data_IF_860971440540
#
_entry.id   IF_860971440540
#
_cell.length_a   1.000
_cell.length_b   1.000
_cell.length_c   1.000
_cell.angle_alpha   90.00
_cell.angle_beta   90.00
_cell.angle_gamma   90.00
#
_symmetry.space_group_name_H-M   'P 1'
#
loop_
_entity.id
_entity.type
_entity.pdbx_description
1 polymer ?
#
# COMPACT_ATOMS: atom_id res chain seq x y z
N UNK A 1 7.07 14.49 -7.48
CA UNK A 1 7.79 13.74 -7.47
C UNK A 1 9.15 14.31 -7.08
N UNK A 2 9.45 13.62 -5.61
CA UNK A 2 11.11 14.31 -5.66
C UNK A 2 12.53 14.35 -6.79
N UNK A 3 13.28 15.17 -6.47
CA UNK A 3 13.82 15.63 -7.67
C UNK A 3 15.20 14.00 -7.75
N UNK A 4 15.57 13.44 -6.62
CA UNK A 4 16.15 12.58 -6.46
C UNK A 4 15.53 11.51 -6.91
N UNK A 5 13.92 11.19 -6.66
CA UNK A 5 13.35 10.08 -6.78
C UNK A 5 13.12 9.99 -8.71
N UNK A 6 13.02 11.26 -9.31
CA UNK A 6 13.22 11.39 -10.80
C UNK A 6 14.54 10.74 -11.06
N UNK A 7 15.26 11.23 -10.84
CA UNK A 7 16.76 10.96 -11.11
C UNK A 7 16.82 9.21 -11.16
N UNK A 8 16.51 8.85 -9.66
CA UNK A 8 16.42 7.38 -9.60
C UNK A 8 15.95 6.45 -10.88
N UNK A 9 14.56 7.12 -10.78
CA UNK A 9 13.62 6.12 -11.82
C UNK A 9 14.65 6.95 -13.50
N UNK A 10 14.84 7.68 -13.61
CA UNK A 10 15.71 7.44 -15.41
C UNK A 10 16.82 6.96 -14.93
N UNK A 11 17.63 6.49 -13.76
CA UNK A 11 19.11 5.95 -14.24
C UNK A 11 18.12 4.30 -14.19
N UNK A 12 17.23 3.56 -13.33
CA UNK A 12 16.80 2.41 -13.38
C UNK A 12 16.28 2.40 -14.90
N UNK A 13 15.59 3.18 -15.87
CA UNK A 13 15.01 3.31 -17.26
C UNK A 13 16.05 2.81 -18.01
N UNK A 14 17.44 3.31 -17.55
CA UNK A 14 18.91 2.77 -18.27
C UNK A 14 19.21 2.12 -18.04
N UNK A 15 18.89 0.96 -17.37
CA UNK A 15 19.03 0.18 -17.12
C UNK A 15 20.47 0.14 -15.60
N UNK A 16 20.92 1.19 -14.74
CA UNK A 16 22.04 1.12 -14.64
C UNK A 16 21.52 0.45 -12.67
N UNK A 17 22.62 -0.41 -12.71
CA UNK A 17 22.60 -1.36 -11.56
C UNK A 17 22.44 -0.73 -10.27
N UNK A 18 22.99 0.49 -10.43
CA UNK A 18 23.48 1.25 -8.86
C UNK A 18 22.53 1.79 -8.56
N UNK A 19 21.17 1.78 -9.59
CA UNK A 19 20.25 2.61 -8.87
C UNK A 19 19.38 1.78 -8.15
N UNK A 20 18.90 0.38 -8.89
CA UNK A 20 18.62 -0.64 -8.36
C UNK A 20 18.98 -0.98 -6.31
N UNK A 21 20.27 -0.65 -6.35
CA UNK A 21 20.67 -1.31 -5.71
C UNK A 21 19.95 0.25 -3.83
N UNK A 22 20.42 1.14 -4.64
CA UNK A 22 20.25 2.49 -3.78
C UNK A 22 18.77 2.39 -3.53
N UNK A 23 17.37 2.20 -4.15
CA UNK A 23 16.12 1.92 -4.21
C UNK A 23 16.21 0.58 -2.71
N UNK A 24 16.87 -0.71 -3.13
CA UNK A 24 16.35 -1.25 -2.51
C UNK A 24 16.93 -0.78 -0.78
N UNK A 25 18.17 -0.71 -0.90
CA UNK A 25 18.41 -0.06 0.49
C UNK A 25 17.75 1.09 1.47
N UNK A 26 17.34 1.97 0.10
CA UNK A 26 16.12 2.90 1.02
C UNK A 26 14.79 2.37 1.16
N UNK A 27 14.15 1.38 0.72
CA UNK A 27 12.87 1.16 0.55
C UNK A 27 12.68 -0.26 0.81
N UNK A 28 13.67 -1.17 1.33
CA UNK A 28 13.46 -2.58 1.58
C UNK A 28 12.70 -2.62 2.96
N UNK A 29 12.93 -2.12 3.69
CA UNK A 29 12.23 -2.15 5.67
C UNK A 29 10.54 -1.91 5.33
N UNK A 30 10.60 -0.63 4.47
CA UNK A 30 9.46 -0.03 3.98
C UNK A 30 8.26 -1.26 3.14
N UNK A 31 9.22 -1.80 2.24
CA UNK A 31 8.33 -2.79 1.84
C UNK A 31 8.04 -3.81 2.31
N UNK A 32 9.19 -4.16 3.53
CA UNK A 32 8.61 -5.31 3.99
C UNK A 32 7.48 -5.21 5.66
N UNK A 33 7.73 -3.98 6.08
CA UNK A 33 6.57 -3.84 7.35
C UNK A 33 5.37 -3.41 6.18
N UNK A 34 4.72 -3.10 4.92
CA UNK A 34 3.77 -3.13 4.38
C UNK A 34 3.22 -4.96 4.26
N UNK A 35 4.44 -5.59 3.82
CA UNK A 35 4.15 -6.62 3.44
C UNK A 35 3.64 -8.05 4.86
N UNK A 36 4.54 -7.21 5.68
CA UNK A 36 3.88 -8.07 6.86
C UNK A 36 2.69 -7.70 7.57
N UNK A 37 2.38 -6.48 7.32
CA UNK A 37 1.18 -5.91 7.93
C UNK A 37 -0.19 -6.45 7.22
N UNK A 38 0.17 -6.92 6.10
CA UNK A 38 -0.74 -7.72 5.17
C UNK A 38 -1.08 -9.14 5.18
N UNK A 39 0.18 -9.55 5.67
CA UNK A 39 0.19 -10.95 5.56
C UNK A 39 0.08 -11.62 7.26
N UNK A 40 0.42 -10.26 8.05
CA UNK A 40 -0.19 -10.76 9.60
C UNK A 40 -1.35 -11.68 10.05
N UNK A 41 -0.93 -12.93 10.90
CA UNK A 41 -2.31 -13.35 11.00
C UNK A 41 -2.16 -14.73 10.36
N UNK A 42 -1.75 -14.54 9.00
CA UNK A 42 -2.12 -15.67 8.06
C UNK A 42 -0.89 -17.14 8.56
N UNK A 43 -1.43 -18.13 8.55
CA UNK A 43 -0.70 -19.44 9.22
C UNK A 43 -0.07 -20.13 8.10
N UNK A 44 -0.66 -19.36 6.66
CA UNK A 44 0.34 -20.90 5.55
C UNK A 44 1.58 -20.09 5.80
N UNK A 45 2.44 -21.25 5.19
CA UNK A 45 4.02 -21.15 5.02
C UNK A 45 4.29 -19.71 3.74
N UNK A 46 4.19 -18.58 4.19
CA UNK A 46 4.30 -17.33 2.81
C UNK A 46 6.30 -16.98 3.16
N UNK A 47 6.79 -16.89 2.04
CA UNK A 47 8.12 -16.72 2.16
C UNK A 47 7.77 -15.16 1.46
N UNK A 48 8.14 -14.13 2.95
CA UNK A 48 8.29 -12.98 2.75
C UNK A 48 9.16 -12.07 2.46
N UNK A 49 10.16 -13.02 2.25
CA UNK A 49 11.27 -12.09 1.86
C UNK A 49 11.30 -12.62 -0.11
N UNK A 50 10.23 -13.72 -0.61
CA UNK A 50 10.34 -14.32 -1.96
C UNK A 50 9.29 -13.11 -2.69
N UNK A 51 8.18 -12.46 -1.15
CA UNK A 51 7.33 -11.47 -2.34
C UNK A 51 8.14 -10.43 -2.05
N UNK A 52 9.15 -10.15 -0.96
CA UNK A 52 10.00 -8.54 -1.26
C UNK A 52 10.34 -8.36 -2.55
N UNK A 53 11.17 -9.25 -3.26
CA UNK A 53 12.20 -9.54 -4.11
C UNK A 53 11.27 -9.50 -5.40
N UNK A 54 10.17 -10.38 -5.35
CA UNK A 54 8.99 -9.91 -6.54
C UNK A 54 8.71 -8.47 -6.93
N UNK A 55 8.34 -7.59 -5.44
CA UNK A 55 8.26 -6.27 -5.86
C UNK A 55 9.41 -5.67 -6.51
N UNK A 56 10.27 -5.72 -6.11
CA UNK A 56 11.68 -4.90 -6.35
C UNK A 56 11.90 -5.29 -8.09
N UNK A 57 11.83 -6.89 -8.36
CA UNK A 57 11.72 -7.60 -9.73
C UNK A 57 10.89 -6.86 -10.43
N UNK A 58 10.05 -6.45 -10.08
CA UNK A 58 8.48 -6.24 -10.83
C UNK A 58 8.59 -4.79 -10.92
N UNK A 59 9.16 -3.58 -10.30
CA UNK A 59 9.79 -2.40 -10.09
C UNK A 59 10.24 -2.07 -11.15
N UNK A 60 11.70 -2.92 -10.88
CA UNK A 60 12.66 -2.85 -12.28
C UNK A 60 11.95 -3.68 -13.96
N UNK A 61 11.56 -4.36 -14.16
CA UNK A 61 11.05 -4.89 -15.43
C UNK A 61 10.34 -3.53 -15.42
N UNK A 62 9.37 -3.15 -14.91
CA UNK A 62 8.12 -2.00 -15.45
C UNK A 62 8.64 -0.70 -15.13
N UNK A 63 10.21 -0.26 -14.99
CA UNK A 63 10.74 1.01 -14.95
C UNK A 63 9.82 2.06 -15.95
N UNK A 64 10.39 1.61 -17.13
CA UNK A 64 10.07 2.26 -18.02
C UNK A 64 8.44 2.89 -18.16
N UNK A 65 7.37 1.91 -17.33
CA UNK A 65 5.98 2.52 -17.06
C UNK A 65 5.82 3.51 -16.63
N UNK A 66 6.87 3.56 -15.65
CA UNK A 66 6.68 4.72 -14.17
C UNK A 66 6.55 6.21 -15.51
N UNK A 67 5.47 6.73 -14.62
CA UNK A 67 5.03 8.00 -15.14
C UNK A 67 5.56 9.15 -14.08
N UNK A 68 7.03 9.56 -14.69
CA UNK A 68 7.70 10.44 -13.70
C UNK A 68 6.67 11.92 -13.74
N UNK A 69 5.82 12.33 -14.80
CA UNK A 69 5.39 13.61 -14.95
C UNK A 69 4.09 13.45 -13.95
N UNK A 70 3.92 12.22 -12.87
CA UNK A 70 2.34 12.73 -12.34
C UNK A 70 3.43 13.20 -10.88
N UNK A 71 2.40 13.60 -10.05
CA UNK A 71 2.72 14.38 -8.66
C UNK A 71 2.60 12.73 -7.84
N UNK A 72 3.10 11.91 -8.12
CA UNK A 72 3.20 10.63 -7.50
C UNK A 72 4.60 9.92 -7.14
N UNK A 73 4.94 10.03 -5.81
CA UNK A 73 6.04 9.36 -5.07
C UNK A 73 6.90 8.19 -5.22
N UNK A 74 7.92 7.57 -5.67
CA UNK A 74 8.44 6.64 -5.98
C UNK A 74 7.79 5.55 -4.44
N UNK A 75 7.86 6.31 -3.72
CA UNK A 75 7.79 5.38 -2.47
C UNK A 75 6.11 5.18 -2.73
N UNK A 76 5.23 5.99 -3.32
CA UNK A 76 3.84 5.66 -2.87
C UNK A 76 3.67 4.83 -4.32
N UNK A 77 4.19 4.45 -5.21
CA UNK A 77 4.24 3.52 -6.08
C UNK A 77 4.51 2.21 -5.75
N UNK A 78 6.07 2.19 -5.20
CA UNK A 78 6.39 0.83 -4.12
C UNK A 78 5.72 0.37 -3.35
N UNK A 79 4.82 1.23 -2.63
CA UNK A 79 3.85 1.01 -1.52
C UNK A 79 2.66 0.26 -2.11
N UNK A 80 2.33 1.08 -3.06
CA UNK A 80 0.80 0.12 -3.93
C UNK A 80 1.35 -1.24 -4.89
N UNK A 81 2.52 -1.19 -5.24
CA UNK A 81 3.33 -2.78 -5.44
C UNK A 81 3.29 -3.59 -4.37
N UNK A 82 3.71 -3.41 -3.86
CA UNK A 82 4.27 -4.29 -2.37
C UNK A 82 3.19 -4.69 -1.62
N UNK A 83 1.16 -3.82 -1.48
CA UNK A 83 0.49 -3.86 -1.10
C UNK A 83 -0.04 -5.05 -2.12
N UNK A 84 -0.11 -5.04 -3.42
CA UNK A 84 -0.77 -5.91 -4.42
C UNK A 84 0.13 -7.21 -4.61
N UNK A 85 1.04 -7.18 -4.10
CA UNK A 85 1.91 -8.52 -4.17
C UNK A 85 1.76 -9.10 -2.84
N UNK A 86 1.51 -8.62 -1.92
CA UNK A 86 1.00 -9.30 -0.46
C UNK A 86 -0.01 -10.01 -0.41
N UNK A 87 -1.37 -9.16 -1.29
CA UNK A 87 -2.76 -9.17 -1.44
C UNK A 87 -3.25 -10.56 -2.31
N UNK A 88 -2.35 -10.50 -3.43
CA UNK A 88 -2.08 -12.00 -4.31
C UNK A 88 -1.13 -12.56 -3.72
N UNK A 89 -0.39 -13.12 -2.96
CA UNK A 89 0.05 -14.15 -1.93
C UNK A 89 -0.66 -14.68 -1.18
N UNK A 90 -1.52 -13.95 -0.49
CA UNK A 90 -2.18 -13.89 0.18
C UNK A 90 -4.02 -14.80 -0.27
N UNK A 91 -4.06 -14.12 -1.54
CA UNK A 91 -4.86 -15.36 -1.86
C UNK A 91 -4.92 -16.58 -2.74
N UNK A 92 -3.44 -16.59 -3.26
CA UNK A 92 -2.99 -17.68 -3.70
C UNK A 92 -3.01 -18.65 -2.88
N UNK A 93 -2.32 -18.79 -1.60
CA UNK A 93 -2.87 -19.65 -0.35
C UNK A 93 -4.30 -19.94 -0.23
N UNK A 94 -4.84 -18.61 -0.21
CA UNK A 94 -6.26 -18.80 0.54
C UNK A 94 -6.98 -20.33 -0.12
N UNK A 95 -6.87 -20.31 -1.72
CA UNK A 95 -6.97 -20.93 -2.32
C UNK A 95 -6.50 -22.40 -2.34
N UNK A 96 -5.81 -22.67 -2.08
CA UNK A 96 -5.19 -24.43 -1.22
C UNK A 96 -5.95 -24.19 -0.11
N UNK A 97 -5.75 -23.64 0.66
CA UNK A 97 -6.35 -23.64 2.16
C UNK A 97 -7.44 -23.56 2.65
N UNK A 98 -8.58 -24.47 2.02
CA UNK A 98 -10.26 -23.96 2.27
C UNK A 98 -10.35 -24.68 4.15
N UNK A 99 -11.38 -23.82 4.36
CA UNK A 99 -12.62 -23.22 3.98
C UNK A 99 -12.90 -21.78 4.54
N UNK A 100 -13.74 -21.19 4.05
CA UNK A 100 -14.02 -19.63 4.54
C UNK A 100 -14.60 -19.26 5.78
N UNK A 101 -14.07 -18.93 6.54
CA UNK A 101 -14.38 -18.42 8.10
C UNK A 101 -13.82 -16.80 8.07
N UNK A 102 -14.67 -15.96 8.16
CA UNK A 102 -14.46 -14.57 8.44
C UNK A 102 -13.36 -14.22 9.45
N UNK A 103 -12.15 -13.92 9.18
CA UNK A 103 -11.27 -13.59 9.95
C UNK A 103 -10.64 -12.24 9.54
N UNK A 104 -11.63 -11.50 10.55
CA UNK A 104 -11.10 -10.06 11.24
C UNK A 104 -10.55 -10.03 11.85
N UNK A 105 -9.66 -8.90 11.22
CA UNK A 105 -8.50 -7.86 11.63
C UNK A 105 -7.68 -8.91 12.76
N UNK A 106 -6.79 -9.31 12.08
CA UNK A 106 -5.00 -9.72 12.63
C UNK A 106 -5.05 -8.53 14.25
N UNK A 107 -4.68 -9.07 15.20
CA UNK A 107 -4.72 -8.24 16.43
C UNK A 107 -3.01 -8.03 16.21
N UNK A 108 -2.68 -6.48 15.91
CA UNK A 108 -1.69 -6.62 16.45
C UNK A 108 -1.08 -6.50 17.53
N UNK A 109 0.02 -7.02 18.30
CA UNK A 109 0.39 -6.76 19.72
C UNK A 109 1.22 -4.94 19.61
N UNK A 110 0.07 -4.18 20.06
CA UNK A 110 0.21 -2.80 20.26
C UNK A 110 1.03 -2.21 21.31
N UNK A 111 2.31 -1.74 20.91
CA UNK A 111 2.53 -0.71 21.65
C UNK A 111 1.76 0.40 21.75
N UNK A 112 1.37 1.29 23.06
CA UNK A 112 0.71 2.29 23.40
C UNK A 112 0.44 3.14 22.62
N UNK A 113 1.42 3.62 21.87
CA UNK A 113 1.47 4.59 21.10
C UNK A 113 1.01 4.41 19.59
N UNK A 114 0.41 3.06 19.07
CA UNK A 114 -0.29 2.90 17.76
C UNK A 114 -1.78 2.84 18.46
N UNK A 115 -2.15 2.62 19.64
CA UNK A 115 -3.44 2.26 20.07
C UNK A 115 -4.21 3.52 19.91
N UNK A 116 -3.02 4.86 20.35
CA UNK A 116 -3.75 6.01 20.16
C UNK A 116 -3.40 6.70 18.65
N UNK A 117 -2.84 6.04 17.95
CA UNK A 117 -2.59 6.80 16.50
C UNK A 117 -3.46 5.77 15.48
N UNK A 118 -4.10 4.55 15.92
CA UNK A 118 -5.34 4.10 15.77
C UNK A 118 -6.82 4.32 16.15
N UNK A 119 -6.72 5.03 17.13
CA UNK A 119 -7.74 5.82 17.45
C UNK A 119 -8.46 7.24 16.71
N UNK A 120 -6.57 8.15 16.39
CA UNK A 120 -6.57 8.96 15.93
C UNK A 120 -7.30 9.09 14.28
N UNK A 121 -6.81 7.53 13.65
CA UNK A 121 -6.85 7.31 12.18
C UNK A 121 -9.03 7.15 12.23
N UNK A 122 -9.31 6.38 13.43
CA UNK A 122 -10.65 6.11 13.16
C UNK A 122 -11.27 7.18 13.26
N UNK A 123 -11.07 8.10 14.51
CA UNK A 123 -11.82 9.83 14.36
C UNK A 123 -11.88 10.64 13.22
N UNK A 124 -10.83 10.51 12.30
CA UNK A 124 -10.36 11.39 11.48
C UNK A 124 -11.02 10.75 10.10
N UNK A 125 -11.48 9.52 10.16
CA UNK A 125 -11.93 8.92 9.20
C UNK A 125 -13.50 9.11 9.21
N UNK A 126 -13.79 9.27 10.20
CA UNK A 126 -15.78 9.37 10.62
C UNK A 126 -15.40 10.86 9.80
N UNK A 127 -14.80 12.10 9.75
CA UNK A 127 -15.08 12.87 9.43
C UNK A 127 -14.98 13.12 7.73
N UNK A 128 -14.55 12.57 6.88
CA UNK A 128 -14.66 12.20 5.69
C UNK A 128 -15.85 11.62 5.03
N UNK A 129 -16.85 11.99 3.97
CA UNK A 129 -17.96 11.41 3.40
C UNK A 129 -17.99 10.01 3.30
N UNK A 130 -19.46 9.41 3.80
CA UNK A 130 -19.50 7.97 4.03
C UNK A 130 -19.12 7.02 2.90
N UNK A 131 -19.33 7.16 1.42
CA UNK A 131 -18.56 7.16 0.24
C UNK A 131 -16.93 6.97 0.02
N UNK A 132 -16.50 8.00 0.64
CA UNK A 132 -14.57 8.27 0.64
C UNK A 132 -14.41 7.24 2.02
N UNK A 133 -14.93 7.00 2.81
CA UNK A 133 -14.75 6.48 3.96
C UNK A 133 -14.69 4.75 3.28
N UNK A 134 -15.96 4.64 3.02
CA UNK A 134 -16.29 3.05 2.18
C UNK A 134 -15.49 2.50 1.52
N UNK A 135 -14.36 3.23 0.20
CA UNK A 135 -13.45 3.02 -0.55
C UNK A 135 -12.14 2.91 0.27
N UNK A 136 -11.91 3.84 1.36
CA UNK A 136 -10.62 3.58 2.29
C UNK A 136 -11.05 2.13 3.15
N UNK A 137 -11.73 2.15 3.39
CA UNK A 137 -12.46 1.09 4.44
C UNK A 137 -11.85 -0.90 3.47
N UNK A 138 -12.36 -0.75 2.46
CA UNK A 138 -12.10 -2.01 1.46
C UNK A 138 -11.00 -1.50 0.96
N UNK A 139 -10.46 -0.65 1.01
CA UNK A 139 -8.87 -0.84 0.22
C UNK A 139 -7.77 -1.35 1.24
N UNK A 140 -7.62 -0.79 2.30
CA UNK A 140 -6.89 -0.43 3.24
C UNK A 140 -6.96 -1.80 4.19
N UNK A 141 -8.26 -1.95 5.32
CA UNK A 141 -8.72 -2.80 5.67
C UNK A 141 -9.34 -4.05 5.13
N UNK A 142 -10.50 -4.34 4.42
CA UNK A 142 -10.41 -5.25 3.82
C UNK A 142 -9.72 -5.69 2.80
N UNK A 143 -8.57 -5.15 2.46
CA UNK A 143 -7.24 -5.84 1.02
C UNK A 143 -7.75 -5.95 -0.10
N UNK A 144 -9.05 -5.10 -0.08
CA UNK A 144 -9.43 -5.34 -2.01
C UNK A 144 -8.63 -4.60 -2.81
N UNK A 145 -8.72 -5.23 -3.74
CA UNK A 145 -7.78 -4.65 -5.03
C UNK A 145 -8.40 -3.20 -5.43
N UNK A 146 -8.41 -2.87 -6.55
CA UNK A 146 -9.15 -1.24 -7.47
C UNK A 146 -10.22 -2.30 -8.32
N UNK A 147 -10.06 -3.38 -8.79
CA UNK A 147 -10.73 -3.92 -9.81
C UNK A 147 -11.77 -4.76 -8.93
N UNK A 148 -12.11 -5.49 -7.95
CA UNK A 148 -13.03 -5.97 -6.87
C UNK A 148 -13.65 -4.87 -6.14
N UNK A 149 -13.36 -3.62 -5.91
CA UNK A 149 -13.75 -2.52 -5.40
C UNK A 149 -14.94 -1.64 -6.28
N UNK A 150 -14.25 -1.93 -7.87
CA UNK A 150 -14.89 -0.96 -8.53
C UNK A 150 -16.26 -2.45 -9.17
N UNK A 151 -15.96 -3.46 -9.35
CA UNK A 151 -17.11 -4.78 -9.64
C UNK A 151 -18.15 -4.57 -8.67
N UNK A 152 -18.08 -4.75 -7.26
CA UNK A 152 -18.72 -4.24 -5.85
C UNK A 152 -19.47 -3.06 -6.34
N UNK A 153 -18.91 -2.22 -6.56
CA UNK A 153 -19.62 -0.45 -6.59
C UNK A 153 -20.34 -0.34 -7.55
N UNK A 154 -20.14 -0.83 -8.52
CA UNK A 154 -20.17 -0.76 -10.54
C UNK A 154 -19.68 0.76 -10.62
N UNK A 155 -18.71 1.12 -10.12
CA UNK A 155 -17.78 2.12 -10.73
C UNK A 155 -16.82 2.09 -11.14
N UNK A 156 -16.02 2.88 -12.50
CA UNK A 156 -15.09 2.88 -13.06
C UNK A 156 -13.82 2.62 -12.06
N UNK A 157 -12.79 1.78 -12.58
CA UNK A 157 -11.83 1.92 -11.57
C UNK A 157 -10.59 3.37 -12.10
N UNK A 158 -10.88 3.73 -12.60
CA UNK A 158 -10.29 5.37 -12.81
C UNK A 158 -10.74 6.20 -11.59
N UNK A 159 -12.67 6.28 -11.38
CA UNK A 159 -12.97 6.53 -10.49
C UNK A 159 -12.96 6.35 -8.93
N UNK A 160 -12.38 4.88 -8.84
CA UNK A 160 -11.80 4.09 -7.70
C UNK A 160 -10.83 4.94 -7.18
N UNK A 161 -9.86 4.66 -8.40
CA UNK A 161 -8.59 5.38 -7.89
C UNK A 161 -8.28 7.33 -7.82
N UNK A 162 -9.21 7.44 -8.59
CA UNK A 162 -9.06 9.21 -7.95
C UNK A 162 -10.11 9.60 -6.38
N UNK A 163 -10.83 8.84 -6.40
CA UNK A 163 -11.42 8.83 -5.21
C UNK A 163 -10.59 8.05 -4.21
N UNK A 164 -9.64 7.27 -3.87
CA UNK A 164 -8.73 6.82 -2.77
C UNK A 164 -7.47 7.92 -3.05
N UNK A 165 -7.51 8.68 -3.89
CA UNK A 165 -6.03 9.79 -3.94
C UNK A 165 -7.10 10.70 -3.15
N UNK A 166 -8.02 11.65 -3.85
CA UNK A 166 -8.75 12.46 -2.54
C UNK A 166 -8.75 12.30 -1.55
N UNK A 167 -9.10 10.94 -1.12
CA UNK A 167 -9.64 10.44 0.34
C UNK A 167 -8.20 10.73 1.33
N UNK A 168 -7.21 9.94 0.60
CA UNK A 168 -6.15 10.31 1.46
C UNK A 168 -5.96 11.71 1.38
N UNK A 169 -5.74 12.87 0.48
CA UNK A 169 -5.40 13.80 0.74
C UNK A 169 -6.17 14.74 2.23
N UNK A 170 -7.16 14.16 1.96
CA UNK A 170 -8.36 15.22 2.87
C UNK A 170 -8.06 14.26 4.58
N UNK A 171 -8.05 13.18 4.61
CA UNK A 171 -7.92 12.60 5.94
C UNK A 171 -6.35 13.31 6.11
N UNK A 172 -5.16 13.14 5.44
CA UNK A 172 -3.20 13.21 5.91
C UNK A 172 -3.95 14.99 6.32
N UNK A 173 -4.74 15.80 5.92
CA UNK A 173 -5.09 16.82 6.28
C UNK A 173 -5.61 17.21 7.70
N UNK A 174 -6.81 16.22 7.73
CA UNK A 174 -7.35 16.42 9.24
C UNK A 174 -6.31 15.72 10.09
N UNK A 175 -5.23 14.35 9.69
CA UNK A 175 -4.43 13.95 10.62
C UNK A 175 -3.64 15.30 11.34
N UNK A 176 -2.41 16.20 10.20
CA UNK A 176 -2.07 17.16 10.83
C UNK A 176 -2.75 18.05 11.37
N UNK A 177 -3.78 18.57 11.30
CA UNK A 177 -4.67 19.70 11.93
C UNK A 177 -5.02 18.88 12.89
N UNK A 178 -4.93 17.72 13.43
CA UNK A 178 -4.91 16.86 14.87
C UNK A 178 -3.60 16.79 15.51
N UNK A 179 -2.66 17.52 14.82
CA UNK A 179 -1.08 17.27 15.53
C UNK A 179 -0.35 16.34 15.13
N UNK A 180 -0.88 15.82 13.83
CA UNK A 180 0.09 14.05 13.79
C UNK A 180 0.55 14.37 12.50
N UNK A 181 2.24 14.77 13.16
CA UNK A 181 3.40 15.12 12.28
C UNK A 181 4.08 13.51 11.73
N UNK A 182 3.91 13.67 9.94
CA UNK A 182 4.75 12.65 9.57
C UNK A 182 5.91 13.28 9.56
N UNK A 183 6.96 12.54 10.00
CA UNK A 183 8.00 12.24 9.17
C UNK A 183 8.59 11.83 8.03
N UNK A 184 8.64 12.50 6.69
CA UNK A 184 8.67 12.10 5.61
C UNK A 184 10.09 11.52 5.09
#
# INVERSE_FOLDING_TARGET
MDKNDILLIDKLKNNDPDAMDIIIEKYNQYVVSIISSILYGFTGQIDMQAVTNDVFFSLWKNADSIDTSRNTSLKSYIAAMARNAAINEKKKKLHYELPLEDHIIGNYSEKYDQIELRDLIMRSLKELKKSEQYILLKYYFQCKTVPEISNELGIPQSTIKSNLRRSREKLKKILIERGYFYES
#
